data_IF_930508708901
#
_entry.id   IF_930508708901
#
_cell.length_a   1.000
_cell.length_b   1.000
_cell.length_c   1.000
_cell.angle_alpha   90.00
_cell.angle_beta   90.00
_cell.angle_gamma   90.00
#
_symmetry.space_group_name_H-M   'P 1'
#
loop_
_entity.id
_entity.type
_entity.pdbx_description
1 polymer ?
#
# COMPACT_ATOMS: atom_id res chain seq x y z
N UNK A 1 24.80 -29.94 -13.79
CA UNK A 1 24.23 -28.41 -13.26
C UNK A 1 22.63 -28.72 -12.98
N UNK A 2 22.06 -28.60 -11.54
CA UNK A 2 20.42 -28.76 -11.40
C UNK A 2 20.00 -27.70 -12.05
N UNK A 3 18.81 -27.82 -12.77
CA UNK A 3 18.62 -26.77 -13.78
C UNK A 3 17.51 -25.29 -12.84
N UNK A 4 17.28 -26.00 -11.75
CA UNK A 4 16.37 -25.16 -11.13
C UNK A 4 17.41 -23.68 -10.61
N UNK A 5 19.05 -24.56 -10.02
CA UNK A 5 19.63 -23.79 -9.57
C UNK A 5 20.30 -22.47 -10.48
N UNK A 6 20.10 -23.21 -11.63
CA UNK A 6 20.09 -21.54 -13.37
C UNK A 6 19.59 -20.53 -13.15
N UNK A 7 18.31 -21.56 -12.84
CA UNK A 7 17.30 -20.46 -13.53
C UNK A 7 16.95 -19.41 -12.15
N UNK A 8 17.60 -19.87 -10.96
CA UNK A 8 17.32 -18.84 -9.48
C UNK A 8 18.24 -18.25 -10.34
N UNK A 9 19.59 -18.39 -10.21
CA UNK A 9 20.79 -17.35 -10.65
C UNK A 9 20.40 -16.58 -11.31
N UNK A 10 19.53 -16.85 -12.60
CA UNK A 10 19.44 -16.07 -13.64
C UNK A 10 18.78 -14.69 -13.20
N UNK A 11 17.55 -15.08 -12.63
CA UNK A 11 16.42 -14.51 -12.05
C UNK A 11 16.76 -13.20 -11.00
N UNK A 12 17.98 -13.61 -10.15
CA UNK A 12 18.80 -12.86 -9.35
C UNK A 12 19.22 -11.71 -9.82
N UNK A 13 20.15 -12.19 -11.35
CA UNK A 13 21.22 -11.46 -11.72
C UNK A 13 19.82 -10.23 -12.39
N UNK A 14 18.93 -10.89 -13.18
CA UNK A 14 18.20 -9.66 -13.80
C UNK A 14 17.98 -8.71 -12.64
N UNK A 15 17.23 -9.32 -11.34
CA UNK A 15 16.79 -8.23 -10.11
C UNK A 15 17.70 -7.39 -9.18
N UNK A 16 19.12 -7.96 -10.01
CA UNK A 16 20.18 -7.33 -8.69
C UNK A 16 20.55 -5.77 -9.30
N UNK A 17 20.17 -5.56 -10.64
CA UNK A 17 20.62 -4.07 -11.14
C UNK A 17 19.21 -3.01 -10.11
N UNK A 18 18.46 -3.72 -10.25
CA UNK A 18 16.96 -3.09 -10.02
C UNK A 18 17.21 -2.86 -8.31
N UNK A 19 17.50 -3.88 -7.78
CA UNK A 19 17.84 -3.84 -5.97
C UNK A 19 18.93 -2.74 -5.83
N UNK A 20 19.99 -2.61 -6.96
CA UNK A 20 21.63 -1.42 -6.39
C UNK A 20 20.49 -0.31 -6.56
N UNK A 21 19.47 -0.05 -7.61
CA UNK A 21 18.94 1.43 -8.21
C UNK A 21 18.03 1.21 -7.40
N UNK A 22 17.94 0.55 -6.30
CA UNK A 22 16.55 0.99 -5.44
C UNK A 22 17.40 1.16 -4.29
N UNK A 23 18.96 0.41 -4.07
CA UNK A 23 19.53 1.19 -2.66
C UNK A 23 20.18 2.33 -2.95
N UNK A 24 20.62 3.31 -3.89
CA UNK A 24 21.10 3.87 -4.37
C UNK A 24 20.20 5.44 -3.36
N UNK A 25 18.96 5.28 -3.68
CA UNK A 25 17.88 6.28 -2.73
C UNK A 25 17.96 7.52 -3.56
N UNK A 26 17.99 7.24 -4.83
CA UNK A 26 17.95 8.84 -5.36
C UNK A 26 16.96 8.85 -7.12
N UNK A 27 16.47 7.71 -6.98
CA UNK A 27 15.34 8.14 -7.97
C UNK A 27 14.23 8.51 -7.86
N UNK A 28 13.86 9.59 -9.03
CA UNK A 28 12.49 10.47 -8.78
C UNK A 28 11.62 9.73 -8.22
N UNK A 29 10.72 8.99 -8.14
CA UNK A 29 9.79 8.11 -7.51
C UNK A 29 10.21 8.14 -5.79
N UNK A 30 11.67 7.47 -5.41
CA UNK A 30 11.92 7.77 -4.38
C UNK A 30 11.75 9.05 -3.40
N UNK A 31 12.19 10.22 -4.37
CA UNK A 31 12.34 11.78 -3.96
C UNK A 31 10.61 12.15 -4.08
N UNK A 32 9.65 11.67 -4.74
CA UNK A 32 8.34 11.75 -4.48
C UNK A 32 7.68 11.97 -3.45
N UNK A 33 7.72 10.28 -3.11
CA UNK A 33 7.17 9.83 -1.83
C UNK A 33 8.09 9.98 -0.75
N UNK A 34 9.23 10.24 -0.17
CA UNK A 34 10.07 10.43 0.38
C UNK A 34 9.08 11.34 1.83
N UNK A 35 9.32 11.11 2.83
CA UNK A 35 8.48 11.88 4.02
C UNK A 35 6.74 12.31 3.52
N UNK A 36 6.20 11.60 3.03
CA UNK A 36 5.17 11.90 2.49
C UNK A 36 4.10 10.92 2.94
N UNK A 37 2.86 11.90 3.12
CA UNK A 37 1.57 11.20 3.47
C UNK A 37 0.97 10.79 2.57
N UNK A 38 0.47 9.59 2.56
CA UNK A 38 -0.47 8.69 1.39
C UNK A 38 -1.46 8.03 1.60
N UNK A 39 -2.46 8.54 0.99
CA UNK A 39 -3.75 7.28 1.26
C UNK A 39 -4.30 6.41 0.07
N UNK A 40 -4.13 5.05 0.62
CA UNK A 40 -4.21 3.86 -0.64
C UNK A 40 -5.56 3.50 -0.40
N UNK A 41 -5.80 3.00 -1.36
CA UNK A 41 -6.92 1.45 -1.40
C UNK A 41 -6.79 0.78 -2.31
N UNK A 42 -7.44 -0.13 -1.48
CA UNK A 42 -7.17 -1.77 -1.88
C UNK A 42 -6.11 -2.32 -1.17
N UNK A 43 -5.66 -1.73 -0.19
CA UNK A 43 -3.79 -2.26 0.50
C UNK A 43 -4.32 -3.64 0.86
N UNK A 44 -5.63 -3.96 1.10
CA UNK A 44 -5.27 -5.43 1.62
C UNK A 44 -5.61 -6.43 0.40
N UNK A 45 -5.36 -5.57 -0.57
CA UNK A 45 -4.91 -7.12 -1.88
C UNK A 45 -3.56 -7.30 -1.76
N UNK A 46 -3.54 -8.21 -2.35
CA UNK A 46 -2.08 -9.02 -2.88
C UNK A 46 -1.06 -7.76 -3.29
N UNK A 47 -1.41 -6.98 -3.96
CA UNK A 47 -0.57 -5.91 -4.62
C UNK A 47 -0.17 -5.05 -3.70
N UNK A 48 -1.45 -4.35 -3.39
CA UNK A 48 -1.88 -3.30 -1.78
C UNK A 48 -0.53 -3.50 -1.22
N UNK A 49 -0.89 -4.89 -0.16
CA UNK A 49 0.51 -5.14 0.44
C UNK A 49 1.94 -4.73 -0.21
N UNK A 50 1.99 -5.36 -1.34
CA UNK A 50 3.83 -5.30 -1.21
C UNK A 50 3.68 -3.98 -2.15
N UNK A 51 2.68 -2.73 -2.19
CA UNK A 51 3.12 -1.29 -2.73
C UNK A 51 3.60 -1.06 -1.13
N UNK A 52 2.62 -0.87 0.37
CA UNK A 52 2.49 -0.33 1.28
C UNK A 52 4.17 -0.65 1.66
N UNK A 53 4.61 -2.25 1.71
CA UNK A 53 5.97 -2.42 1.78
C UNK A 53 7.19 -1.94 1.52
N UNK A 54 6.64 -1.96 0.25
CA UNK A 54 8.01 -1.08 -0.83
C UNK A 54 7.79 0.41 -0.36
N UNK A 55 6.69 1.09 -0.10
CA UNK A 55 6.95 2.61 0.07
C UNK A 55 7.58 3.02 1.50
N UNK A 56 7.65 2.08 2.00
CA UNK A 56 8.28 2.19 3.46
C UNK A 56 9.81 1.52 3.47
N UNK A 57 9.92 0.41 2.75
CA UNK A 57 11.37 -0.24 2.71
C UNK A 57 12.30 0.54 1.30
N UNK A 58 11.73 1.34 0.81
CA UNK A 58 12.35 1.71 -0.84
C UNK A 58 12.51 3.70 -0.96
N UNK A 59 11.30 4.02 -0.76
CA UNK A 59 10.94 5.72 -0.51
C UNK A 59 11.00 6.41 0.16
N UNK A 60 11.00 5.35 1.57
CA UNK A 60 11.52 6.45 2.77
C UNK A 60 10.02 7.24 3.56
N UNK A 61 8.96 6.63 3.18
CA UNK A 61 7.56 7.52 3.15
C UNK A 61 7.25 7.30 4.72
N UNK A 62 6.64 8.88 5.34
CA UNK A 62 6.42 9.18 6.49
C UNK A 62 4.85 8.25 6.83
N UNK A 63 4.11 8.32 6.21
CA UNK A 63 2.65 7.85 6.43
C UNK A 63 1.92 7.44 5.80
N UNK A 64 1.13 6.14 5.69
CA UNK A 64 -0.06 5.64 5.12
C UNK A 64 -0.95 5.44 5.86
N UNK A 65 -2.33 6.40 5.32
CA UNK A 65 -3.66 5.98 5.59
C UNK A 65 -3.53 4.65 4.50
N UNK A 66 -4.68 3.82 5.03
CA UNK A 66 -5.29 2.56 4.36
C UNK A 66 -7.11 2.39 4.43
N UNK A 67 -7.47 2.30 3.50
CA UNK A 67 -8.58 2.43 3.04
C UNK A 67 -9.22 1.05 2.94
N UNK A 68 -9.90 0.20 4.55
CA UNK A 68 -10.42 -0.89 4.49
C UNK A 68 -11.71 -1.08 4.32
N UNK A 69 -12.12 -1.76 3.95
CA UNK A 69 -13.55 -2.27 3.77
C UNK A 69 -14.20 -2.84 5.18
N UNK A 70 -15.26 -2.62 5.86
CA UNK A 70 -15.66 -3.44 6.82
C UNK A 70 -16.06 -5.38 6.61
N UNK A 71 -15.37 -6.11 7.44
CA UNK A 71 -16.20 -7.04 7.28
C UNK A 71 -16.26 -7.49 9.21
N UNK A 72 -17.89 -7.78 8.75
CA UNK A 72 -18.41 -8.32 10.24
C UNK A 72 -17.73 -9.48 10.68
N UNK A 73 -17.94 -8.83 12.50
CA UNK A 73 -17.20 -9.41 13.46
C UNK A 73 -15.75 -9.06 13.61
N UNK A 74 -15.34 -8.24 12.97
CA UNK A 74 -13.67 -7.64 13.50
C UNK A 74 -13.70 -6.22 13.29
N UNK A 75 -12.94 -5.86 13.84
CA UNK A 75 -12.44 -4.64 14.21
C UNK A 75 -11.65 -4.43 13.24
N UNK A 76 -11.23 -2.65 12.84
CA UNK A 76 -10.33 -2.21 11.88
C UNK A 76 -9.28 -2.32 12.37
N UNK A 77 -8.87 -2.21 13.61
CA UNK A 77 -7.19 -2.67 13.85
C UNK A 77 -7.18 -4.17 13.84
N UNK A 78 -7.80 -5.44 14.21
CA UNK A 78 -7.78 -6.60 13.88
C UNK A 78 -7.62 -6.78 12.01
N UNK A 79 -8.53 -5.77 11.07
CA UNK A 79 -8.33 -6.15 9.62
C UNK A 79 -6.90 -5.53 9.56
N UNK A 80 -5.94 -4.40 10.04
CA UNK A 80 -4.90 -4.33 9.80
C UNK A 80 -4.09 -5.72 9.89
N UNK A 81 -3.78 -5.78 11.32
CA UNK A 81 -3.34 -7.15 11.88
C UNK A 81 -3.27 -8.24 10.83
N UNK A 82 -4.34 -8.81 10.35
CA UNK A 82 -4.51 -9.86 9.30
C UNK A 82 -3.98 -9.09 8.24
N UNK A 83 -4.04 -7.87 7.66
CA UNK A 83 -3.37 -7.47 6.26
C UNK A 83 -1.44 -7.19 6.70
N UNK A 84 -1.09 -7.25 7.69
CA UNK A 84 0.02 -7.22 8.20
C UNK A 84 0.80 -8.43 8.53
N UNK A 85 0.05 -9.47 8.81
CA UNK A 85 0.63 -10.88 9.24
C UNK A 85 1.45 -11.93 8.55
N UNK A 86 2.12 -11.15 7.57
CA UNK A 86 3.15 -11.93 6.92
C UNK A 86 4.53 -11.76 7.86
N UNK A 87 5.27 -12.65 7.84
CA UNK A 87 6.10 -12.96 9.23
C UNK A 87 7.38 -12.62 8.61
N UNK A 88 7.60 -12.87 7.29
CA UNK A 88 8.78 -12.56 6.34
C UNK A 88 8.72 -11.49 6.37
N UNK A 89 8.14 -10.17 6.59
CA UNK A 89 8.03 -8.97 6.04
C UNK A 89 8.05 -7.93 7.51
N UNK A 90 8.41 -7.74 8.74
CA UNK A 90 8.76 -6.98 9.64
C UNK A 90 9.62 -5.71 9.89
N UNK A 91 8.96 -4.71 9.24
CA UNK A 91 10.13 -3.60 9.33
C UNK A 91 8.87 -3.13 10.69
N UNK A 92 9.77 -2.21 10.92
CA UNK A 92 8.95 -1.42 12.20
C UNK A 92 7.84 0.16 11.46
N UNK A 93 7.53 -0.33 10.81
CA UNK A 93 6.85 0.65 10.00
C UNK A 93 4.93 0.63 10.23
N UNK A 94 4.44 -0.63 11.32
CA UNK A 94 3.34 -0.49 11.01
C UNK A 94 2.67 0.76 11.96
N UNK A 95 3.42 1.18 12.69
CA UNK A 95 2.88 2.19 13.88
C UNK A 95 2.94 3.87 12.76
N UNK A 96 3.41 4.27 11.73
CA UNK A 96 2.98 4.71 10.43
C UNK A 96 1.35 4.33 9.57
N UNK A 97 1.00 3.15 9.95
CA UNK A 97 -0.20 2.78 8.85
C UNK A 97 -1.25 3.36 9.66
N UNK A 98 -1.98 3.91 9.33
CA UNK A 98 -3.29 4.37 9.64
C UNK A 98 -4.71 3.93 9.32
N UNK A 99 -5.09 3.03 9.96
CA UNK A 99 -6.59 1.95 9.14
C UNK A 99 -7.56 2.69 8.90
N UNK A 100 -8.47 3.11 7.95
CA UNK A 100 -9.86 4.39 7.98
C UNK A 100 -10.90 3.39 7.19
N UNK A 101 -11.92 3.26 7.86
CA UNK A 101 -13.35 2.73 7.48
C UNK A 101 -13.56 3.14 6.18
N UNK A 102 -14.03 2.11 5.37
CA UNK A 102 -14.75 2.74 4.46
C UNK A 102 -14.57 1.72 3.21
N UNK A 103 -15.53 2.14 1.97
CA UNK A 103 -15.60 1.75 0.55
C UNK A 103 -15.55 3.04 -0.05
N UNK A 104 -14.99 2.57 -1.50
CA UNK A 104 -14.48 2.66 -2.72
C UNK A 104 -15.88 3.19 -3.56
N UNK A 105 -16.95 2.32 -3.49
CA UNK A 105 -18.24 2.52 -3.75
C UNK A 105 -19.51 3.56 -3.22
N UNK A 106 -19.04 3.42 -1.91
CA UNK A 106 -20.23 4.87 -1.59
C UNK A 106 -19.21 6.31 -1.45
N UNK A 107 -20.38 7.31 -1.50
CA UNK A 107 -20.33 8.42 -1.56
C UNK A 107 -19.13 8.83 -0.59
N UNK A 108 -18.72 9.79 -0.66
CA UNK A 108 -16.84 10.48 0.46
C UNK A 108 -16.20 9.03 0.62
N UNK A 109 -16.12 7.50 -0.10
CA UNK A 109 -15.86 6.38 0.20
C UNK A 109 -16.39 5.96 1.35
N UNK A 110 -16.91 6.57 2.53
CA UNK A 110 -17.87 5.90 3.59
C UNK A 110 -16.97 6.30 4.65
N UNK A 111 -16.69 7.59 4.55
CA UNK A 111 -15.49 8.09 5.53
C UNK A 111 -16.77 9.01 6.11
N UNK A 112 -16.23 8.94 7.59
CA UNK A 112 -17.15 10.11 8.10
C UNK A 112 -16.21 11.26 8.64
N UNK A 113 -17.41 12.37 9.02
CA UNK A 113 -16.68 13.83 8.75
C UNK A 113 -14.95 13.61 9.42
N UNK A 114 -15.04 13.07 10.36
CA UNK A 114 -13.57 13.38 11.16
C UNK A 114 -12.54 12.78 10.65
N UNK A 115 -12.95 11.55 9.93
CA UNK A 115 -11.69 10.61 8.77
C UNK A 115 -11.61 11.98 7.40
N UNK A 116 -12.38 11.69 7.04
CA UNK A 116 -12.35 12.69 5.33
C UNK A 116 -11.82 14.32 5.89
N UNK A 117 -11.84 14.91 7.22
CA UNK A 117 -11.19 15.82 7.28
C UNK A 117 -9.64 15.24 7.79
N UNK A 118 -9.43 14.57 8.00
CA UNK A 118 -7.70 13.81 8.71
C UNK A 118 -7.40 13.99 7.12
N UNK A 119 -7.92 12.85 6.37
CA UNK A 119 -7.67 12.69 4.74
C UNK A 119 -6.91 13.87 4.11
N UNK A 120 -8.30 14.39 3.83
CA UNK A 120 -8.19 15.95 3.08
C UNK A 120 -7.05 16.86 3.83
N UNK A 121 -7.12 17.07 5.04
CA UNK A 121 -5.63 18.02 5.99
C UNK A 121 -4.18 17.41 5.65
N UNK A 122 -4.47 15.98 6.08
CA UNK A 122 -2.55 15.46 5.85
C UNK A 122 -1.96 14.72 4.79
N UNK A 123 -3.14 14.28 3.69
CA UNK A 123 -2.75 13.64 2.51
C UNK A 123 -2.58 14.29 1.24
N UNK A 124 -0.73 14.11 0.65
CA UNK A 124 -0.04 14.38 -0.30
C UNK A 124 -0.31 13.92 -0.78
N UNK A 125 -0.59 12.63 -1.37
CA UNK A 125 -1.01 11.92 -2.35
C UNK A 125 -2.18 10.68 -2.11
N UNK A 126 -2.66 10.72 -3.12
CA UNK A 126 -3.31 9.36 -3.43
C UNK A 126 -3.04 8.34 -4.10
N UNK A 127 -3.12 6.67 -4.10
CA UNK A 127 -2.61 5.45 -4.59
C UNK A 127 -3.90 4.63 -4.86
N UNK A 128 -4.12 3.74 -5.95
CA UNK A 128 -5.36 3.26 -6.02
C UNK A 128 -4.90 1.91 -6.68
N UNK A 129 -4.67 0.90 -5.82
CA UNK A 129 -4.71 -0.36 -6.01
C UNK A 129 -6.09 -1.46 -6.23
N UNK A 130 -6.27 -2.06 -7.60
CA UNK A 130 -7.68 -2.58 -7.40
C UNK A 130 -7.50 -4.13 -6.13
N UNK A 131 -8.21 -3.56 -5.28
CA UNK A 131 -8.63 -5.30 -3.97
C UNK A 131 -9.47 -6.28 -4.46
N UNK A 132 -9.38 -7.49 -5.57
CA UNK A 132 -9.98 -8.27 -6.07
C UNK A 132 -10.39 -9.30 -4.63
N UNK A 133 -11.59 -8.94 -3.79
CA UNK A 133 -12.33 -9.85 -3.10
C UNK A 133 -13.29 -9.93 -3.14
N UNK A 134 -14.12 -10.79 -4.13
CA UNK A 134 -15.07 -11.18 -4.24
C UNK A 134 -16.12 -10.75 -5.31
N UNK A 135 -16.89 -11.21 -6.54
CA UNK A 135 -17.69 -11.09 -7.47
C UNK A 135 -18.97 -9.46 -7.64
N UNK A 136 -18.09 -8.80 -7.38
CA UNK A 136 -18.67 -7.59 -8.37
C UNK A 136 -18.39 -6.86 -9.76
N UNK A 137 -18.41 -7.37 -10.40
CA UNK A 137 -17.70 -6.52 -12.04
C UNK A 137 -19.00 -5.48 -12.07
N UNK A 138 -18.55 -4.25 -11.56
CA UNK A 138 -18.64 -3.48 -12.15
C UNK A 138 -18.47 -2.09 -10.86
N UNK A 139 -17.05 -1.12 -11.26
CA UNK A 139 -17.15 0.42 -11.36
C UNK A 139 -16.10 0.77 -11.63
N UNK A 140 -16.33 2.32 -11.63
CA UNK A 140 -14.65 3.13 -12.72
C UNK A 140 -14.23 3.56 -11.66
N UNK A 141 -12.54 3.72 -12.53
CA UNK A 141 -11.73 4.35 -12.02
C UNK A 141 -11.47 5.86 -11.21
N UNK A 142 -11.50 5.90 -10.10
CA UNK A 142 -11.10 7.30 -9.42
C UNK A 142 -9.31 7.39 -9.21
N UNK A 143 -8.82 7.62 -10.27
CA UNK A 143 -7.60 8.39 -10.00
C UNK A 143 -7.59 9.86 -9.51
N UNK A 144 -7.40 9.94 -7.96
CA UNK A 144 -7.32 11.36 -7.47
C UNK A 144 -5.74 11.64 -6.92
N UNK A 145 -5.22 12.14 -8.28
CA UNK A 145 -3.98 12.58 -7.84
C UNK A 145 -3.80 13.85 -7.39
N UNK A 146 -4.05 14.48 -6.40
CA UNK A 146 -3.80 15.75 -5.56
C UNK A 146 -2.21 15.95 -5.72
N UNK A 147 -2.37 17.40 -6.08
CA UNK A 147 -1.22 18.03 -6.21
C UNK A 147 -0.19 18.42 -5.50
#
# INVERSE_FOLDING_TARGET
MDPALAVELEALSRQKAMFEATERGNSVIQEFYKDKTVFLTGASGFLGKQLVEKLFRACNIGKIFVLLRPKKNMTIQERLEEMLQDPKKKPNFAENIVPVKGDVSEIRLGLDDDDWMMITTEVNKVAVTRADDDDDVDNEWLVVISS
#
